data_IF_185997519694
#
_entry.id   IF_185997519694
#
_cell.length_a   1.000
_cell.length_b   1.000
_cell.length_c   1.000
_cell.angle_alpha   90.00
_cell.angle_beta   90.00
_cell.angle_gamma   90.00
#
_symmetry.space_group_name_H-M   'P 1'
#
loop_
_entity.id
_entity.type
_entity.pdbx_description
1 polymer ?
#
# COMPACT_ATOMS: atom_id res chain seq x y z
N UNK A 1 -29.93 1.88 17.55
CA UNK A 1 -29.99 2.09 19.34
C UNK A 1 -31.36 0.74 20.06
N UNK A 2 -31.74 -0.01 19.53
CA UNK A 2 -32.07 -1.23 19.98
C UNK A 2 -31.55 -2.16 20.81
N UNK A 3 -30.11 -2.04 20.08
CA UNK A 3 -28.99 -3.69 20.05
C UNK A 3 -28.69 -3.15 21.56
N UNK A 4 -28.37 -2.05 21.47
CA UNK A 4 -27.35 -1.30 22.79
C UNK A 4 -28.50 -1.45 23.99
N UNK A 5 -29.82 -1.55 24.11
CA UNK A 5 -31.10 -1.43 25.18
C UNK A 5 -30.60 -2.43 25.89
N UNK A 6 -29.65 -2.92 25.90
CA UNK A 6 -30.14 -4.32 26.87
C UNK A 6 -28.45 -4.45 27.50
N UNK A 7 -27.59 -3.16 27.56
CA UNK A 7 -25.93 -3.23 27.87
C UNK A 7 -26.02 -2.74 28.61
N UNK A 8 -24.84 -2.70 29.75
CA UNK A 8 -24.53 -1.80 30.78
C UNK A 8 -23.91 -0.36 30.18
N UNK A 9 -24.07 0.18 30.38
CA UNK A 9 -23.96 1.58 30.50
C UNK A 9 -22.16 2.10 31.44
N UNK A 10 -21.77 1.31 32.21
CA UNK A 10 -20.68 1.06 33.24
C UNK A 10 -19.72 0.79 32.08
N UNK A 11 -18.18 1.78 31.98
CA UNK A 11 -17.49 1.28 31.16
C UNK A 11 -17.06 -0.30 31.58
N UNK A 12 -16.51 -0.93 30.67
CA UNK A 12 -15.72 -2.06 31.47
C UNK A 12 -14.80 -2.24 31.92
N UNK A 13 -13.92 -3.31 32.61
CA UNK A 13 -12.93 -3.05 33.50
C UNK A 13 -11.95 -3.12 32.70
N UNK A 14 -10.91 -2.41 33.19
CA UNK A 14 -9.95 -1.85 32.76
C UNK A 14 -8.87 -2.81 32.32
N UNK A 15 -9.12 -3.99 31.49
CA UNK A 15 -8.53 -5.13 31.57
C UNK A 15 -8.20 -4.68 29.64
N UNK A 16 -6.68 -4.95 29.91
CA UNK A 16 -6.01 -4.76 28.42
C UNK A 16 -5.71 -6.75 27.98
N UNK A 17 -6.58 -6.82 26.22
CA UNK A 17 -5.92 -7.85 25.63
C UNK A 17 -4.65 -7.49 25.03
N UNK A 18 -4.17 -9.26 25.38
CA UNK A 18 -3.29 -9.32 24.69
C UNK A 18 -3.12 -10.64 23.74
N UNK A 19 -3.16 -10.91 22.39
CA UNK A 19 -2.92 -9.83 21.54
C UNK A 19 -4.12 -8.90 21.43
N UNK A 20 -4.23 -7.61 21.20
CA UNK A 20 -4.72 -6.62 20.65
C UNK A 20 -5.62 -7.12 19.38
N UNK A 21 -4.84 -7.63 18.72
CA UNK A 21 -5.39 -7.43 17.18
C UNK A 21 -5.19 -9.10 16.37
N UNK A 22 -5.36 -9.36 15.95
CA UNK A 22 -5.22 -10.10 14.53
C UNK A 22 -6.11 -10.05 13.42
N UNK A 23 -4.91 -9.95 12.03
CA UNK A 23 -5.24 -9.40 11.21
C UNK A 23 -4.97 -10.50 9.79
N UNK A 24 -5.68 -11.06 9.24
CA UNK A 24 -5.30 -12.14 7.64
C UNK A 24 -4.66 -11.11 6.89
N UNK A 25 -3.83 -11.50 6.19
CA UNK A 25 -3.04 -11.03 5.04
C UNK A 25 -2.96 -12.03 3.81
N UNK A 26 -3.37 -11.53 2.62
CA UNK A 26 -2.77 -12.60 1.62
C UNK A 26 -1.78 -13.26 1.68
N UNK A 27 -1.50 -14.45 1.01
CA UNK A 27 0.22 -14.94 1.06
C UNK A 27 0.16 -15.32 -0.20
N UNK A 28 1.45 -14.79 -0.95
CA UNK A 28 1.62 -15.04 -2.39
C UNK A 28 1.97 -16.92 -2.36
N UNK A 29 1.75 -17.60 -1.53
CA UNK A 29 1.59 -18.91 -1.48
C UNK A 29 0.63 -19.16 -1.30
N UNK A 30 -0.77 -18.61 -1.34
CA UNK A 30 -2.03 -18.95 -1.68
C UNK A 30 -2.42 -19.36 0.01
N UNK A 31 -1.83 -19.69 0.90
CA UNK A 31 -2.46 -19.43 2.54
C UNK A 31 -2.31 -18.02 3.16
N UNK A 32 -3.53 -18.18 3.76
CA UNK A 32 -4.00 -16.58 4.25
C UNK A 32 -3.03 -17.04 6.03
N UNK A 33 -2.33 -15.44 5.92
CA UNK A 33 -1.51 -15.39 7.20
C UNK A 33 -2.13 -14.88 7.95
N UNK A 34 -2.41 -15.31 9.49
CA UNK A 34 -2.92 -14.61 10.49
C UNK A 34 -1.52 -13.93 11.43
N UNK A 35 -1.73 -12.82 11.43
CA UNK A 35 -0.76 -12.06 12.08
C UNK A 35 -1.31 -11.37 13.43
N UNK A 36 -0.99 -12.05 14.58
CA UNK A 36 -1.39 -11.63 15.97
C UNK A 36 -0.20 -10.30 16.17
N UNK A 37 -0.49 -9.29 17.03
CA UNK A 37 -0.01 -8.50 17.19
C UNK A 37 0.20 -8.37 18.70
N UNK A 38 1.38 -8.77 19.04
CA UNK A 38 0.95 -9.14 20.68
C UNK A 38 2.00 -7.46 21.66
N UNK A 39 1.04 -6.27 21.43
CA UNK A 39 0.60 -5.39 22.24
C UNK A 39 -0.19 -4.96 23.03
N UNK A 40 -0.04 -4.52 23.95
CA UNK A 40 -1.44 -3.97 24.60
C UNK A 40 -2.92 -3.54 24.01
N UNK A 41 -3.74 -4.18 24.26
CA UNK A 41 -5.08 -2.97 23.52
C UNK A 41 -4.90 -1.75 24.25
N UNK A 42 -4.46 -0.74 23.53
CA UNK A 42 -5.12 0.20 24.06
C UNK A 42 -3.87 1.38 23.61
N UNK A 43 -4.36 2.74 23.55
CA UNK A 43 -3.44 4.04 22.79
C UNK A 43 -2.80 4.71 23.31
N UNK A 44 -1.89 4.90 23.60
CA UNK A 44 -1.01 5.64 24.47
C UNK A 44 -0.91 7.34 23.86
N UNK A 45 -0.57 8.41 24.43
CA UNK A 45 -0.95 9.55 24.40
C UNK A 45 0.81 9.75 23.06
N UNK A 46 1.83 8.78 23.29
CA UNK A 46 2.77 8.53 22.19
C UNK A 46 2.86 8.05 21.39
N UNK A 47 1.82 6.69 21.08
CA UNK A 47 1.47 6.42 19.84
C UNK A 47 0.15 7.60 19.34
N UNK A 48 -0.78 8.13 19.69
CA UNK A 48 -1.50 8.83 18.94
C UNK A 48 -0.70 10.46 18.50
N UNK A 49 0.14 10.59 19.06
CA UNK A 49 1.33 11.25 18.54
C UNK A 49 1.60 11.05 17.19
N UNK A 50 2.45 10.16 17.16
CA UNK A 50 3.28 9.25 15.92
C UNK A 50 1.99 9.48 15.08
N UNK A 51 0.37 8.56 15.17
CA UNK A 51 0.04 8.28 14.30
C UNK A 51 -0.52 9.82 13.88
N UNK A 52 -0.77 11.27 14.41
CA UNK A 52 -0.52 12.15 14.07
C UNK A 52 0.63 12.23 13.01
N UNK A 53 1.70 12.40 13.33
CA UNK A 53 2.43 13.20 12.34
C UNK A 53 2.74 12.05 11.16
N UNK A 54 2.62 10.79 10.97
CA UNK A 54 2.88 9.70 10.13
C UNK A 54 1.34 9.92 9.07
N UNK A 55 0.15 10.38 9.77
CA UNK A 55 -0.91 10.44 9.11
C UNK A 55 -1.32 11.58 8.94
N UNK A 56 -1.15 12.64 9.65
CA UNK A 56 -2.11 14.02 9.47
C UNK A 56 -3.35 13.63 10.17
N UNK A 57 -3.85 13.11 10.66
CA UNK A 57 -4.82 12.47 11.49
C UNK A 57 -4.92 13.61 12.42
N UNK A 58 -6.41 14.18 12.82
CA UNK A 58 -6.44 15.01 14.05
C UNK A 58 -7.84 14.66 14.94
N UNK A 59 -7.78 15.08 15.90
CA UNK A 59 -8.70 15.31 16.62
C UNK A 59 -10.61 15.61 16.42
N UNK A 60 -11.46 14.90 16.68
CA UNK A 60 -13.11 15.37 15.96
C UNK A 60 -13.15 15.54 14.57
N UNK A 61 -12.25 15.22 13.67
CA UNK A 61 -12.70 15.24 12.37
C UNK A 61 -13.78 13.90 12.09
N UNK A 62 -14.72 14.87 10.94
CA UNK A 62 -15.42 13.26 10.21
C UNK A 62 -14.18 13.25 8.86
N UNK A 63 -14.55 11.55 9.52
CA UNK A 63 -13.67 10.92 8.58
C UNK A 63 -14.24 10.16 7.81
N UNK A 64 -14.31 9.23 6.64
CA UNK A 64 -14.39 8.33 5.93
C UNK A 64 -13.25 7.17 6.24
N UNK A 65 -14.12 5.75 5.91
CA UNK A 65 -13.72 4.65 5.89
C UNK A 65 -13.38 3.97 4.46
N UNK A 66 -12.47 4.58 3.81
CA UNK A 66 -12.61 4.03 2.55
C UNK A 66 -11.85 2.60 2.08
N UNK A 67 -12.19 1.56 3.11
CA UNK A 67 -11.20 -0.01 2.99
C UNK A 67 -12.41 -0.62 3.99
N UNK A 68 -11.78 -2.00 4.11
CA UNK A 68 -13.00 -3.06 5.07
C UNK A 68 -11.68 -2.89 5.52
N UNK A 69 -12.70 -3.55 7.24
CA UNK A 69 -11.70 -3.26 8.28
C UNK A 69 -11.03 -4.72 8.72
N UNK A 70 -11.75 -5.59 8.02
CA UNK A 70 -10.51 -6.71 8.02
C UNK A 70 -8.97 -6.37 7.53
N UNK A 71 -8.61 -5.34 6.64
CA UNK A 71 -7.19 -5.34 6.69
C UNK A 71 -6.73 -3.83 7.42
N UNK A 72 -5.56 -4.34 7.94
CA UNK A 72 -4.99 -3.64 9.17
C UNK A 72 -4.51 -2.26 8.53
N UNK A 73 -4.68 -1.67 7.79
CA UNK A 73 -4.54 0.01 7.07
C UNK A 73 -5.78 0.60 7.47
N UNK A 74 -6.77 -0.09 7.10
CA UNK A 74 -8.11 0.88 7.46
C UNK A 74 -8.80 0.26 8.68
N UNK A 75 -8.50 -1.07 9.52
CA UNK A 75 -8.67 -1.27 10.72
C UNK A 75 -7.83 0.21 12.01
N UNK A 76 -6.67 0.16 11.16
CA UNK A 76 -5.91 0.88 12.43
C UNK A 76 -6.10 2.41 12.09
N UNK A 77 -6.68 2.66 10.64
CA UNK A 77 -7.28 4.28 10.84
C UNK A 77 -8.22 4.54 11.48
N UNK A 78 -9.71 3.53 11.32
CA UNK A 78 -10.82 3.66 12.11
C UNK A 78 -11.11 3.57 13.53
N UNK A 79 -9.76 2.75 14.40
CA UNK A 79 -9.45 2.80 16.02
C UNK A 79 -9.12 4.07 16.15
N UNK A 80 -7.74 4.65 15.44
CA UNK A 80 -6.78 5.66 16.15
C UNK A 80 -8.24 6.96 16.37
N UNK A 81 -9.03 6.97 14.58
CA UNK A 81 -10.07 8.02 14.52
C UNK A 81 -11.17 7.45 16.04
N UNK A 82 -11.43 6.48 16.36
CA UNK A 82 -11.94 6.93 17.48
C UNK A 82 -11.78 7.52 18.89
N UNK A 83 -10.26 6.64 19.30
CA UNK A 83 -9.22 7.12 19.99
C UNK A 83 -9.55 8.82 20.18
N UNK A 84 -9.61 9.41 18.73
CA UNK A 84 -9.38 10.85 18.61
C UNK A 84 -10.86 11.23 18.79
N UNK A 85 -12.22 10.61 18.99
CA UNK A 85 -13.33 11.49 19.04
C UNK A 85 -13.94 11.26 17.75
N UNK A 86 -13.07 11.10 16.72
CA UNK A 86 -13.27 11.02 15.13
C UNK A 86 -15.03 10.92 14.98
N UNK A 87 -15.70 11.22 13.67
CA UNK A 87 -16.98 10.82 13.38
C UNK A 87 -16.80 10.00 12.10
N UNK A 88 -16.79 8.32 12.20
CA UNK A 88 -17.10 7.69 11.25
C UNK A 88 -17.81 7.48 10.91
N UNK A 89 -17.64 7.93 9.39
CA UNK A 89 -18.34 7.38 8.00
C UNK A 89 -17.99 6.15 7.30
N UNK A 90 -18.96 5.18 7.47
CA UNK A 90 -18.68 3.76 6.89
C UNK A 90 -19.48 3.40 5.85
N UNK A 91 -19.44 3.15 4.22
CA UNK A 91 -19.70 3.04 3.15
C UNK A 91 -20.33 1.55 3.27
N UNK A 92 -21.35 1.28 2.56
CA UNK A 92 -21.70 -0.14 2.32
C UNK A 92 -20.87 -0.54 0.98
N UNK A 93 -20.38 0.31 0.13
CA UNK A 93 -19.91 -0.18 -1.20
C UNK A 93 -18.72 0.74 -1.14
N UNK A 94 -17.51 0.02 -1.53
CA UNK A 94 -16.09 0.36 -1.86
C UNK A 94 -15.99 1.15 -3.43
N UNK A 95 -16.60 2.23 -4.01
CA UNK A 95 -16.42 2.21 -5.38
C UNK A 95 -16.37 4.07 -5.02
N UNK A 96 -15.54 4.14 -6.08
CA UNK A 96 -15.31 5.54 -6.52
C UNK A 96 -16.41 6.76 -6.55
N UNK A 97 -17.19 6.26 -6.99
CA UNK A 97 -19.18 7.32 -7.04
C UNK A 97 -19.63 7.26 -5.47
N UNK A 98 -19.48 6.30 -4.57
CA UNK A 98 -19.97 6.05 -3.81
C UNK A 98 -18.99 6.94 -2.61
N UNK A 99 -17.74 6.31 -2.29
CA UNK A 99 -16.73 7.37 -1.92
C UNK A 99 -16.59 8.59 -2.04
N UNK A 100 -17.33 9.77 -3.72
CA UNK A 100 -16.84 10.61 -3.60
C UNK A 100 -18.40 11.49 -3.32
N UNK A 101 -19.71 11.06 -3.53
CA UNK A 101 -21.11 11.07 -3.25
C UNK A 101 -20.84 11.17 -1.13
N UNK A 102 -20.28 10.59 -0.75
CA UNK A 102 -20.02 10.16 0.62
C UNK A 102 -19.49 11.63 1.31
N UNK A 103 -17.97 11.88 0.30
CA UNK A 103 -16.99 12.89 0.76
C UNK A 103 -17.59 14.27 0.79
N UNK A 104 -18.93 14.24 -0.34
CA UNK A 104 -19.65 15.54 -0.01
C UNK A 104 -21.00 15.97 0.83
N UNK A 105 -21.43 14.75 0.76
CA UNK A 105 -22.75 14.81 1.63
C UNK A 105 -22.70 14.91 3.48
N UNK A 106 -21.19 14.36 3.64
CA UNK A 106 -20.94 14.22 4.85
C UNK A 106 -19.82 15.45 5.49
N UNK A 107 -19.19 16.38 4.32
CA UNK A 107 -18.69 16.86 4.23
C UNK A 107 -16.66 16.51 5.00
N UNK A 108 -16.57 15.14 4.64
CA UNK A 108 -15.47 14.13 5.14
C UNK A 108 -14.18 15.12 5.30
N UNK A 109 -13.23 15.19 5.93
CA UNK A 109 -12.24 15.88 6.78
C UNK A 109 -11.05 15.02 6.52
N UNK A 110 -11.12 14.21 6.77
CA UNK A 110 -10.05 12.93 7.27
C UNK A 110 -10.59 11.73 5.99
N UNK A 111 -9.68 11.43 5.26
CA UNK A 111 -9.45 10.03 4.59
C UNK A 111 -8.42 9.20 4.10
N UNK A 112 -8.51 8.22 4.82
CA UNK A 112 -7.29 6.74 4.22
C UNK A 112 -7.42 6.34 3.33
N UNK A 113 -7.31 5.60 1.74
CA UNK A 113 -7.11 4.92 0.99
C UNK A 113 -5.60 4.38 -0.01
N UNK A 114 -6.56 3.78 -0.60
CA UNK A 114 -5.21 3.15 -1.63
C UNK A 114 -5.31 3.90 -2.51
N UNK A 115 -3.96 3.46 -3.77
CA UNK A 115 -3.61 4.44 -4.52
C UNK A 115 -4.90 4.12 -6.12
N UNK A 116 -5.29 3.30 -5.81
CA UNK A 116 -5.77 2.31 -6.49
C UNK A 116 -7.38 2.97 -6.68
N UNK A 117 -7.93 3.04 -5.19
CA UNK A 117 -8.68 4.10 -5.42
C UNK A 117 -8.73 5.23 -5.79
N UNK A 118 -7.78 5.96 -5.26
CA UNK A 118 -7.42 7.31 -6.31
C UNK A 118 -7.41 7.38 -7.27
N UNK A 119 -6.91 6.55 -8.61
CA UNK A 119 -7.01 6.53 -9.74
C UNK A 119 -8.04 6.11 -10.49
N UNK A 120 -9.53 5.49 -9.25
CA UNK A 120 -10.67 5.44 -9.68
C UNK A 120 -11.45 6.37 -9.81
N UNK A 121 -11.04 7.02 -8.71
CA UNK A 121 -11.66 8.43 -8.84
C UNK A 121 -11.28 9.43 -9.79
N UNK A 122 -9.59 9.53 -9.99
CA UNK A 122 -9.49 10.39 -11.23
C UNK A 122 -10.51 10.87 -12.52
N UNK A 123 -10.53 8.78 -12.76
CA UNK A 123 -11.27 8.53 -14.20
C UNK A 123 -12.51 8.73 -14.27
N UNK A 124 -13.05 8.98 -12.91
CA UNK A 124 -14.49 8.81 -12.90
C UNK A 124 -15.49 9.84 -13.80
N UNK A 125 -16.16 9.37 -14.92
CA UNK A 125 -16.77 10.51 -15.45
C UNK A 125 -17.71 11.32 -14.72
N UNK A 126 -17.16 12.76 -15.18
CA UNK A 126 -17.46 13.92 -14.50
C UNK A 126 -16.85 14.26 -12.51
N UNK A 127 -15.63 13.62 -12.45
CA UNK A 127 -15.41 13.86 -11.27
C UNK A 127 -14.50 15.21 -11.42
N UNK A 128 -14.65 16.34 -10.29
CA UNK A 128 -14.31 17.62 -10.76
C UNK A 128 -13.46 17.67 -9.08
N UNK A 129 -12.42 18.75 -8.72
CA UNK A 129 -11.86 18.52 -8.04
C UNK A 129 -12.11 19.11 -6.55
N UNK A 130 -13.47 19.97 -7.01
CA UNK A 130 -14.12 20.99 -5.80
C UNK A 130 -14.86 19.34 -5.58
N UNK A 131 -15.32 18.43 -5.66
CA UNK A 131 -15.97 17.42 -5.59
C UNK A 131 -15.46 16.67 -3.79
N UNK A 132 -13.82 17.34 -3.86
CA UNK A 132 -13.24 16.71 -2.43
C UNK A 132 -12.75 17.88 -1.84
N UNK A 133 -13.32 18.58 -1.70
CA UNK A 133 -12.97 20.31 -1.62
C UNK A 133 -13.31 20.65 0.50
N UNK A 134 -13.81 19.68 0.76
CA UNK A 134 -13.68 19.43 2.30
C UNK A 134 -12.72 18.71 3.05
N UNK A 135 -12.29 17.85 2.11
CA UNK A 135 -10.78 16.91 2.54
C UNK A 135 -9.64 17.92 3.14
N UNK A 136 -8.92 17.63 4.30
CA UNK A 136 -8.03 18.33 5.15
C UNK A 136 -7.15 17.83 5.21
N UNK A 137 -7.55 16.30 5.21
CA UNK A 137 -5.76 15.26 5.27
C UNK A 137 -6.52 14.21 4.42
N UNK A 138 -5.20 13.58 3.33
CA UNK A 138 -5.72 12.52 2.80
C UNK A 138 -4.43 11.55 2.90
N UNK A 139 -4.91 10.43 3.53
CA UNK A 139 -3.48 9.71 3.95
C UNK A 139 -3.41 8.69 2.49
N UNK A 140 -2.08 8.19 2.02
CA UNK A 140 -2.80 6.88 1.35
C UNK A 140 -1.54 6.07 1.45
N UNK A 141 -1.98 4.60 1.39
CA UNK A 141 -1.42 3.23 1.73
C UNK A 141 -1.31 2.25 0.87
N UNK A 142 -0.89 1.12 1.56
CA UNK A 142 -1.46 -0.48 0.78
C UNK A 142 -1.45 -0.87 -0.04
N UNK A 143 -0.41 0.11 -1.33
CA UNK A 143 -0.03 -0.11 -2.66
C UNK A 143 0.45 0.86 -2.76
N UNK A 144 1.59 0.65 -4.28
CA UNK A 144 2.69 1.47 -4.75
C UNK A 144 1.81 2.75 -5.68
N UNK A 145 2.07 4.28 -5.32
CA UNK A 145 1.55 4.83 -6.13
C UNK A 145 2.32 5.33 -6.93
N UNK A 146 1.79 5.59 -8.14
CA UNK A 146 3.02 6.16 -9.36
C UNK A 146 3.18 7.51 -9.34
N UNK A 147 4.15 7.87 -9.27
CA UNK A 147 4.79 9.24 -9.50
C UNK A 147 3.66 10.31 -10.44
N UNK A 148 3.12 9.66 -11.53
CA UNK A 148 1.83 10.58 -12.42
C UNK A 148 0.84 10.81 -11.56
N UNK A 149 0.31 9.34 -10.59
CA UNK A 149 -0.74 10.01 -10.07
C UNK A 149 -0.63 10.76 -8.65
N UNK A 150 0.69 10.47 -8.26
CA UNK A 150 0.84 11.22 -6.99
C UNK A 150 0.83 12.90 -7.29
N UNK A 151 1.69 13.31 -8.50
CA UNK A 151 1.50 14.71 -8.86
C UNK A 151 0.19 15.26 -9.26
N UNK A 152 -0.83 14.54 -10.20
CA UNK A 152 -2.03 14.57 -10.17
C UNK A 152 -2.87 15.10 -8.88
N UNK A 153 -2.90 14.22 -8.00
CA UNK A 153 -3.02 14.02 -6.25
C UNK A 153 -2.90 15.61 -5.53
N UNK A 154 -1.67 16.04 -6.18
CA UNK A 154 -1.27 16.98 -5.17
C UNK A 154 -1.52 18.92 -5.71
N UNK A 155 -2.47 18.25 -7.36
CA UNK A 155 -3.01 19.36 -7.51
C UNK A 155 -4.37 19.51 -7.08
N UNK A 156 -5.10 18.35 -6.47
CA UNK A 156 -6.04 18.30 -6.09
C UNK A 156 -6.27 18.47 -4.68
N UNK A 157 -5.68 18.05 -3.94
CA UNK A 157 -5.09 17.79 -2.36
C UNK A 157 -3.86 18.99 -2.21
N UNK A 158 -3.85 19.38 -1.35
CA UNK A 158 -2.62 20.69 -1.34
C UNK A 158 -1.51 19.71 -0.77
N UNK A 159 -0.49 20.27 -0.64
CA UNK A 159 0.93 19.00 -0.54
C UNK A 159 0.99 18.68 1.01
N UNK A 160 1.03 19.88 1.64
CA UNK A 160 1.01 19.63 3.23
C UNK A 160 -0.04 19.09 3.65
N UNK A 161 -1.35 18.50 3.18
CA UNK A 161 -2.53 17.43 3.56
C UNK A 161 -2.60 16.59 3.18
N UNK A 162 -1.69 16.03 2.12
CA UNK A 162 -1.33 14.77 1.52
C UNK A 162 -0.48 13.89 2.23
N UNK A 163 -0.90 13.09 2.23
CA UNK A 163 0.33 11.83 3.38
C UNK A 163 0.15 10.23 2.28
N UNK A 164 1.53 9.92 2.58
CA UNK A 164 1.81 8.54 2.06
C UNK A 164 2.64 7.96 3.80
N UNK A 165 1.96 6.75 3.40
CA UNK A 165 2.41 5.84 4.49
C UNK A 165 2.84 4.26 4.09
N UNK A 166 4.24 3.56 3.95
CA UNK A 166 4.70 3.05 4.20
C UNK A 166 4.71 2.04 5.31
N UNK A 167 3.69 1.13 5.12
CA UNK A 167 4.38 -0.14 6.77
C UNK A 167 3.54 -1.33 6.17
N UNK A 168 3.78 -2.20 7.00
CA UNK A 168 3.62 -3.81 6.56
C UNK A 168 2.56 -4.74 7.82
N UNK A 169 1.45 -5.09 7.53
CA UNK A 169 0.61 -6.12 8.39
C UNK A 169 1.47 -6.24 9.50
N UNK A 170 2.43 -6.85 9.83
CA UNK A 170 3.79 -6.84 10.48
C UNK A 170 4.07 -5.80 11.30
N UNK A 171 3.75 -4.70 11.05
CA UNK A 171 4.45 -3.57 11.44
C UNK A 171 5.73 -3.48 11.97
N UNK A 172 6.73 -4.15 11.44
CA UNK A 172 8.62 -4.64 11.63
C UNK A 172 9.28 -3.07 11.70
N UNK A 173 7.98 -1.84 10.91
CA UNK A 173 8.68 -0.41 10.87
C UNK A 173 7.90 0.41 9.98
N UNK A 174 7.72 2.06 9.88
CA UNK A 174 6.95 2.66 9.51
C UNK A 174 7.58 3.33 8.87
N UNK A 175 7.60 3.94 7.04
CA UNK A 175 8.12 5.08 7.06
C UNK A 175 6.60 6.19 6.87
N UNK A 176 6.84 6.99 6.66
CA UNK A 176 6.07 8.31 5.90
C UNK A 176 6.66 9.25 5.54
N UNK A 177 5.70 10.21 4.44
CA UNK A 177 6.04 11.32 3.54
C UNK A 177 4.81 12.36 3.20
N UNK A 178 4.66 13.56 3.75
CA UNK A 178 3.93 14.63 2.86
C UNK A 178 4.20 14.91 2.03
N UNK A 179 2.99 15.57 0.84
CA UNK A 179 3.61 15.45 -0.31
C UNK A 179 4.14 16.70 -0.63
N UNK A 180 4.28 18.20 0.35
CA UNK A 180 5.50 18.73 0.05
C UNK A 180 6.79 18.72 0.23
N UNK A 181 7.19 17.73 1.23
CA UNK A 181 8.39 16.67 1.07
C UNK A 181 8.76 15.84 0.43
N UNK A 182 7.94 15.32 -0.52
CA UNK A 182 7.94 14.15 -1.69
C UNK A 182 8.10 14.98 -3.02
N UNK A 183 7.77 16.31 -3.36
CA UNK A 183 8.01 17.50 -4.10
C UNK A 183 9.63 17.36 -4.10
N UNK A 184 10.32 17.45 -3.26
CA UNK A 184 11.69 17.28 -2.87
C UNK A 184 12.29 15.89 -3.41
N UNK A 185 11.33 14.54 -3.08
CA UNK A 185 12.20 13.31 -3.41
C UNK A 185 10.96 12.47 -4.25
N UNK A 186 10.90 13.08 -5.05
CA UNK A 186 10.07 12.38 -5.97
C UNK A 186 9.91 10.71 -5.91
N UNK A 187 9.34 9.95 -6.09
CA UNK A 187 9.31 8.71 -5.58
C UNK A 187 9.39 7.86 -4.16
N UNK A 188 9.95 8.41 -2.99
CA UNK A 188 10.08 8.27 -1.92
C UNK A 188 8.74 7.59 -1.18
N UNK A 189 9.08 6.99 -0.35
CA UNK A 189 7.91 6.65 0.92
C UNK A 189 8.05 7.01 2.00
N UNK A 190 9.11 8.17 2.18
CA UNK A 190 9.72 9.09 3.54
C UNK A 190 10.93 8.06 4.02
N UNK A 191 11.05 8.91 5.45
CA UNK A 191 11.61 8.44 6.43
C UNK A 191 11.07 7.37 7.13
N UNK A 192 11.78 6.78 7.86
CA UNK A 192 11.49 6.21 9.52
C UNK A 192 10.79 7.01 10.05
N UNK A 193 9.86 6.44 10.55
CA UNK A 193 9.05 7.47 11.81
C UNK A 193 9.27 6.32 13.38
N UNK A 194 9.00 4.99 12.55
CA UNK A 194 9.29 3.98 13.70
C UNK A 194 10.73 2.90 13.42
N UNK A 195 11.40 2.69 13.94
CA UNK A 195 12.10 1.46 14.08
C UNK A 195 13.47 2.14 12.89
N UNK A 196 14.18 1.09 12.61
CA UNK A 196 15.49 1.49 11.79
C UNK A 196 14.83 0.78 10.66
N UNK A 197 16.15 1.11 9.30
CA UNK A 197 15.78 0.47 7.74
C UNK A 197 17.07 0.15 7.70
N UNK A 198 17.82 -0.92 7.01
CA UNK A 198 18.79 -1.51 6.28
C UNK A 198 18.24 -1.73 4.94
N UNK A 199 19.19 -2.00 4.23
CA UNK A 199 19.02 -2.48 2.53
C UNK A 199 20.49 -3.40 2.41
N UNK A 200 19.87 -4.56 1.81
CA UNK A 200 20.93 -5.55 1.96
C UNK A 200 21.27 -6.51 0.93
N UNK A 201 22.03 -6.89 0.25
CA UNK A 201 22.34 -7.79 -0.92
C UNK A 201 22.27 -9.53 -0.59
N UNK A 202 22.36 -9.90 -1.69
CA UNK A 202 21.58 -11.58 -1.67
C UNK A 202 23.04 -12.07 -0.49
N UNK A 203 24.13 -11.25 -0.35
CA UNK A 203 25.22 -11.87 1.03
C UNK A 203 24.32 -11.44 2.31
N UNK A 204 23.37 -10.85 2.16
CA UNK A 204 22.98 -10.17 3.69
C UNK A 204 23.72 -8.59 4.16
N UNK A 205 24.88 -8.15 3.20
CA UNK A 205 25.46 -7.58 3.16
C UNK A 205 24.50 -5.84 3.14
N UNK A 206 24.77 -4.79 4.02
CA UNK A 206 24.43 -3.75 3.54
C UNK A 206 25.15 -2.82 2.52
N UNK A 207 24.15 -2.12 1.07
CA UNK A 207 24.39 -1.50 0.43
C UNK A 207 24.63 -0.47 0.56
N UNK A 208 25.98 0.38 -0.47
CA UNK A 208 26.06 1.88 -1.01
C UNK A 208 24.30 2.56 -0.22
N UNK A 209 24.28 3.97 0.15
CA UNK A 209 22.90 4.55 -0.20
C UNK A 209 23.05 4.76 -1.87
N UNK A 210 21.77 4.67 -2.20
CA UNK A 210 21.42 4.21 -3.83
C UNK A 210 21.21 3.41 -4.48
N UNK A 211 21.76 2.22 -3.92
CA UNK A 211 22.42 0.68 -4.85
C UNK A 211 20.74 0.28 -4.02
N UNK A 212 20.02 -0.55 -5.19
CA UNK A 212 18.66 -1.80 -4.50
C UNK A 212 19.70 -2.76 -3.96
N UNK A 213 18.59 -3.18 -2.55
CA UNK A 213 18.55 -4.23 -2.10
C UNK A 213 17.38 -4.50 -1.47
N UNK A 214 17.35 -5.54 -0.65
CA UNK A 214 16.43 -6.34 -0.34
C UNK A 214 16.14 -5.54 1.05
N UNK A 215 15.04 -4.38 1.32
CA UNK A 215 14.36 -3.72 2.43
C UNK A 215 14.72 -4.61 3.84
N UNK A 216 15.01 -4.39 4.80
CA UNK A 216 15.59 -5.15 6.09
C UNK A 216 14.84 -4.03 7.12
N UNK A 217 13.67 -4.37 8.44
CA UNK A 217 13.43 -3.14 9.45
C UNK A 217 13.68 -4.02 10.51
N UNK A 218 14.00 -3.10 11.24
CA UNK A 218 13.57 -3.13 13.09
C UNK A 218 13.02 -1.85 14.01
N UNK A 219 12.21 -2.15 15.21
CA UNK A 219 11.68 -1.28 16.09
C UNK A 219 13.12 -0.90 16.89
N UNK A 220 14.06 -1.64 16.83
CA UNK A 220 15.56 -1.26 17.80
C UNK A 220 15.28 -1.58 19.31
N UNK A 221 14.19 -2.71 19.36
CA UNK A 221 14.03 -3.78 20.10
C UNK A 221 14.12 -4.98 19.50
N UNK A 222 14.34 -6.15 20.14
CA UNK A 222 14.71 -7.57 19.94
C UNK A 222 13.26 -8.31 20.15
N UNK A 223 12.17 -7.73 20.58
CA UNK A 223 11.19 -8.37 21.20
C UNK A 223 9.84 -8.34 19.80
N UNK A 224 9.38 -9.51 19.53
CA UNK A 224 8.89 -10.14 18.73
C UNK A 224 7.53 -8.85 18.84
N UNK A 225 7.21 -7.99 18.48
CA UNK A 225 5.74 -8.14 18.34
C UNK A 225 4.36 -8.02 17.71
N UNK A 226 4.70 -8.74 16.60
CA UNK A 226 4.05 -9.81 15.73
C UNK A 226 4.57 -10.78 15.60
N UNK A 227 3.72 -11.91 15.48
CA UNK A 227 3.89 -13.42 15.53
C UNK A 227 2.66 -14.12 14.45
N UNK A 228 3.31 -15.25 13.41
CA UNK A 228 2.23 -15.81 12.94
C UNK A 228 1.54 -16.81 13.47
N UNK A 229 0.00 -16.47 13.98
CA UNK A 229 -0.05 -18.19 14.49
C UNK A 229 -0.71 -19.43 13.32
N UNK A 230 -0.12 -19.32 12.53
CA UNK A 230 -0.26 -20.55 11.60
C UNK A 230 0.52 -20.63 10.68
N UNK A 231 2.14 -19.74 10.87
CA UNK A 231 3.56 -20.21 10.16
C UNK A 231 4.06 -20.06 11.11
N UNK A 232 5.87 -20.10 10.56
CA UNK A 232 6.90 -19.80 11.72
C UNK A 232 7.05 -18.37 11.33
N UNK A 233 7.67 -17.80 12.66
CA UNK A 233 8.00 -16.10 13.08
C UNK A 233 9.04 -15.90 11.86
N UNK A 234 8.96 -14.62 11.25
CA UNK A 234 10.02 -13.96 10.49
C UNK A 234 11.32 -14.27 11.07
N UNK A 235 12.05 -14.80 10.09
CA UNK A 235 13.55 -14.76 10.56
C UNK A 235 13.95 -13.28 11.16
N UNK A 236 14.86 -12.99 11.82
CA UNK A 236 15.50 -12.32 12.46
C UNK A 236 16.78 -12.56 12.63
N UNK A 237 17.42 -11.06 12.53
CA UNK A 237 19.23 -11.47 12.02
C UNK A 237 19.64 -10.86 13.88
N UNK A 238 21.26 -11.11 13.31
CA UNK A 238 22.22 -10.87 15.13
C UNK A 238 21.87 -9.35 15.39
N UNK A 239 21.34 -8.57 14.58
CA UNK A 239 20.85 -6.93 14.72
C UNK A 239 19.79 -6.51 15.23
N UNK A 240 18.75 -7.37 15.03
CA UNK A 240 17.64 -7.63 15.26
C UNK A 240 16.27 -7.28 13.94
N UNK A 241 17.22 -7.09 12.98
CA UNK A 241 16.36 -6.62 11.45
C UNK A 241 15.72 -8.04 11.11
N UNK A 242 14.86 -7.85 10.59
CA UNK A 242 13.69 -8.93 9.87
C UNK A 242 13.40 -8.19 7.77
N UNK A 243 13.36 -9.24 7.34
CA UNK A 243 12.95 -8.77 5.47
C UNK A 243 11.88 -8.29 5.85
N UNK A 244 11.57 -7.40 5.18
CA UNK A 244 9.83 -6.97 5.04
C UNK A 244 9.35 -7.43 3.75
N UNK A 245 10.01 -8.15 2.73
CA UNK A 245 10.15 -8.81 1.27
C UNK A 245 9.80 -7.99 0.24
N UNK A 246 10.37 -6.56 0.32
CA UNK A 246 10.08 -5.85 -0.72
C UNK A 246 11.37 -5.52 -0.93
N UNK A 247 11.68 -4.59 -2.00
CA UNK A 247 13.02 -4.05 -2.60
C UNK A 247 13.08 -3.06 -2.66
N UNK A 248 13.93 -2.40 -2.62
CA UNK A 248 14.11 -1.16 -2.85
C UNK A 248 16.20 0.04 -2.28
N UNK A 249 15.96 0.94 -2.20
CA UNK A 249 17.20 1.86 -1.30
C UNK A 249 16.66 2.92 -0.59
N UNK A 250 18.04 3.44 0.10
CA UNK A 250 17.57 4.82 0.83
C UNK A 250 18.92 5.86 0.20
N UNK A 251 18.61 6.62 0.18
CA UNK A 251 18.83 7.86 -0.68
C UNK A 251 19.88 8.06 0.38
N UNK A 252 21.12 9.45 0.11
CA UNK A 252 22.03 9.88 0.82
C UNK A 252 21.35 10.76 2.15
N UNK A 253 20.07 11.63 1.96
CA UNK A 253 19.33 12.26 2.58
C UNK A 253 18.46 11.32 3.72
N UNK A 254 18.63 10.02 3.75
CA UNK A 254 18.14 9.22 4.13
C UNK A 254 16.37 8.79 4.16
N UNK A 255 16.32 8.70 2.85
CA UNK A 255 14.48 8.95 2.45
C UNK A 255 14.64 7.05 1.46
N UNK A 256 13.35 6.67 1.76
CA UNK A 256 13.23 5.08 1.41
C UNK A 256 12.84 5.52 0.17
N UNK A 257 13.37 4.24 -1.07
CA UNK A 257 12.19 4.64 -2.33
C UNK A 257 12.36 2.87 -2.26
N UNK A 258 10.72 2.66 -2.67
CA UNK A 258 10.49 1.35 -3.09
C UNK A 258 10.78 1.16 -4.28
N UNK A 259 10.81 -0.41 -4.67
CA UNK A 259 11.18 -0.43 -6.04
C UNK A 259 10.44 -1.50 -6.62
N UNK A 260 10.20 -2.57 -5.67
CA UNK A 260 9.20 -3.91 -6.17
C UNK A 260 9.30 -4.81 -5.16
N UNK A 261 8.13 -5.93 -4.72
CA UNK A 261 8.32 -7.12 -4.04
C UNK A 261 9.51 -7.87 -4.81
N UNK A 262 10.50 -8.39 -3.42
CA UNK A 262 10.88 -9.54 -3.94
C UNK A 262 10.41 -10.71 -4.84
N UNK A 263 9.18 -10.86 -3.94
CA UNK A 263 8.72 -12.30 -5.00
C UNK A 263 8.20 -11.81 -6.27
N UNK A 264 8.15 -10.77 -6.44
CA UNK A 264 7.81 -10.03 -8.05
C UNK A 264 8.55 -10.05 -8.77
N UNK A 265 9.46 -9.97 -8.44
CA UNK A 265 11.08 -9.89 -9.67
C UNK A 265 11.39 -10.57 -10.20
N UNK A 266 11.87 -10.63 -11.30
CA UNK A 266 11.70 -11.41 -12.58
C UNK A 266 12.81 -11.04 -12.82
N UNK A 267 13.28 -12.62 -12.73
CA UNK A 267 14.64 -13.09 -13.53
C UNK A 267 15.06 -13.31 -14.91
N UNK A 268 15.18 -12.33 -15.68
CA UNK A 268 14.98 -12.31 -17.63
C UNK A 268 16.68 -12.93 -18.01
N UNK A 269 17.43 -13.50 -18.74
CA UNK A 269 18.54 -13.15 -19.02
C UNK A 269 19.79 -12.89 -18.39
N UNK A 270 19.80 -13.28 -17.11
CA UNK A 270 20.06 -13.05 -15.81
C UNK A 270 20.13 -11.55 -15.41
N UNK A 271 19.33 -10.70 -15.89
CA UNK A 271 19.12 -9.68 -15.16
C UNK A 271 17.60 -9.69 -14.82
N UNK A 272 17.94 -8.37 -13.71
CA UNK A 272 16.53 -8.34 -12.76
C UNK A 272 15.52 -6.99 -13.02
N UNK A 273 14.33 -7.76 -12.93
CA UNK A 273 13.17 -6.93 -13.70
C UNK A 273 12.06 -6.41 -12.57
N UNK A 274 11.92 -5.65 -12.29
CA UNK A 274 11.24 -4.91 -11.42
C UNK A 274 9.49 -5.38 -12.01
N UNK A 275 8.50 -5.92 -11.97
CA UNK A 275 7.65 -6.01 -12.51
C UNK A 275 6.42 -4.53 -12.64
N UNK A 276 6.59 -4.27 -11.22
CA UNK A 276 6.20 -2.92 -10.88
C UNK A 276 6.12 -1.61 -11.79
N UNK A 277 7.67 -1.88 -11.84
CA UNK A 277 8.25 -0.57 -13.09
C UNK A 277 7.87 -0.76 -14.17
N UNK A 278 7.34 -1.87 -14.65
CA UNK A 278 6.67 -2.39 -16.35
C UNK A 278 5.47 -2.01 -16.21
N UNK A 279 4.68 -2.15 -15.00
CA UNK A 279 3.41 -1.64 -15.19
C UNK A 279 2.93 -0.28 -15.00
N UNK A 280 3.69 0.43 -14.65
CA UNK A 280 3.78 1.81 -14.51
C UNK A 280 4.26 2.25 -16.04
N UNK A 281 4.97 1.62 -16.36
CA UNK A 281 5.09 2.50 -18.11
C UNK A 281 3.90 2.39 -19.15
N UNK A 282 3.34 0.85 -18.40
CA UNK A 282 2.19 0.49 -19.16
C UNK A 282 0.67 1.15 -19.01
N UNK A 283 0.51 1.26 -17.52
CA UNK A 283 -0.56 2.27 -17.03
C UNK A 283 -0.51 3.86 -17.94
N UNK A 284 0.87 4.44 -18.60
CA UNK A 284 0.95 5.88 -18.84
C UNK A 284 0.41 5.99 -20.30
N UNK A 285 -0.26 4.69 -20.60
CA UNK A 285 -0.88 4.50 -22.42
C UNK A 285 -2.17 5.36 -21.90
N UNK A 286 -2.69 5.91 -22.86
CA UNK A 286 -3.85 6.80 -22.16
C UNK A 286 -5.53 5.67 -22.47
N UNK A 287 -5.28 4.45 -23.48
CA UNK A 287 -5.89 3.28 -23.60
C UNK A 287 -5.71 1.97 -22.48
N UNK A 288 -5.13 2.45 -21.52
CA UNK A 288 -4.88 1.03 -20.71
C UNK A 288 -4.80 1.33 -19.26
N UNK A 289 -5.91 1.13 -18.36
CA UNK A 289 -6.73 1.00 -17.23
C UNK A 289 -5.88 0.62 -16.46
N UNK A 290 -5.24 -0.72 -16.52
CA UNK A 290 -4.54 -1.35 -15.27
C UNK A 290 -3.70 -2.53 -16.20
N UNK A 291 -2.49 -2.78 -15.94
CA UNK A 291 -1.57 -3.80 -15.74
C UNK A 291 -1.14 -4.17 -14.58
N UNK A 292 -0.88 -5.66 -15.33
CA UNK A 292 0.17 -6.16 -13.91
C UNK A 292 0.95 -7.82 -14.94
N UNK A 293 1.99 -7.58 -14.56
CA UNK A 293 3.17 -8.40 -15.04
C UNK A 293 4.30 -9.43 -14.26
N UNK A 294 4.14 -10.43 -15.17
CA UNK A 294 4.45 -11.99 -13.99
C UNK A 294 6.02 -12.91 -15.09
N UNK A 295 6.73 -12.88 -14.64
CA UNK A 295 7.29 -13.83 -15.31
C UNK A 295 7.22 -15.57 -15.64
N UNK A 296 6.76 -15.44 -16.92
CA UNK A 296 6.34 -16.97 -17.04
C UNK A 296 7.75 -17.88 -17.65
N UNK A 297 7.71 -19.45 -17.27
CA UNK A 297 8.97 -19.83 -17.65
C UNK A 297 9.35 -19.90 -19.02
N UNK A 298 10.82 -19.74 -19.26
CA UNK A 298 10.94 -19.20 -21.06
C UNK A 298 12.30 -20.06 -20.81
N UNK A 299 12.23 -21.09 -22.10
CA UNK A 299 13.35 -22.21 -21.87
C UNK A 299 15.34 -21.54 -22.19
N UNK A 300 14.85 -20.00 -23.33
CA UNK A 300 16.28 -19.49 -23.04
C UNK A 300 16.76 -18.22 -22.44
N UNK A 301 15.46 -17.32 -21.51
CA UNK A 301 16.02 -17.08 -20.72
C UNK A 301 15.84 -17.24 -19.24
N UNK A 302 15.46 -18.15 -18.95
CA UNK A 302 14.65 -18.54 -17.44
C UNK A 302 13.58 -17.67 -17.12
N UNK A 303 13.35 -16.44 -17.41
CA UNK A 303 11.89 -16.27 -17.32
C UNK A 303 11.55 -15.02 -18.71
N UNK A 304 10.19 -14.97 -18.95
CA UNK A 304 9.92 -13.92 -20.06
C UNK A 304 9.15 -13.04 -19.18
N UNK A 305 8.52 -12.05 -19.88
CA UNK A 305 8.08 -11.11 -19.38
C UNK A 305 6.82 -11.00 -19.70
N UNK A 306 5.79 -11.33 -19.14
CA UNK A 306 4.35 -11.28 -19.99
C UNK A 306 3.63 -10.35 -18.88
N UNK A 307 2.84 -9.33 -20.01
CA UNK A 307 1.59 -8.02 -19.47
C UNK A 307 0.02 -9.18 -19.36
N UNK A 308 -0.70 -8.50 -18.46
CA UNK A 308 -1.61 -8.76 -18.69
C UNK A 308 -2.61 -7.14 -17.97
N UNK A 309 -3.35 -7.19 -19.78
CA UNK A 309 -3.58 -5.34 -20.08
C UNK A 309 -5.21 -5.34 -19.66
N UNK A 310 -5.18 -4.70 -18.79
CA UNK A 310 -7.06 -3.75 -19.03
C UNK A 310 -6.93 -3.21 -19.76
N UNK A 311 -8.40 -2.67 -20.88
CA UNK A 311 -8.25 -1.67 -21.62
C UNK A 311 -9.53 -0.88 -21.41
N UNK A 312 -9.45 0.25 -21.77
CA UNK A 312 -10.72 1.31 -22.41
C UNK A 312 -11.05 1.50 -23.28
N UNK A 313 -10.21 1.03 -24.60
CA UNK A 313 -10.49 1.41 -26.12
C UNK A 313 -9.65 0.36 -26.63
N UNK A 314 -9.61 -0.50 -27.83
CA UNK A 314 -9.02 -0.59 -28.79
C UNK A 314 -7.45 -0.73 -28.81
N UNK A 315 -6.56 -1.38 -28.08
CA UNK A 315 -5.19 -1.32 -28.64
C UNK A 315 -4.47 -2.74 -28.89
N UNK A 316 -3.21 -2.67 -29.77
CA UNK A 316 -2.68 -4.15 -30.15
C UNK A 316 -1.49 -4.05 -29.05
N UNK A 317 -0.99 -5.08 -28.48
CA UNK A 317 0.27 -5.26 -27.80
C UNK A 317 1.30 -4.94 -29.10
N UNK A 318 1.53 -4.71 -30.27
CA UNK A 318 2.51 -3.82 -31.04
C UNK A 318 2.76 -2.72 -30.52
N UNK A 319 1.44 -1.57 -30.53
CA UNK A 319 1.36 -0.48 -30.05
C UNK A 319 2.07 0.05 -28.43
N UNK A 320 1.82 -0.98 -27.84
CA UNK A 320 1.86 -1.33 -26.57
C UNK A 320 3.48 -1.17 -26.31
N UNK A 321 4.08 -1.98 -26.55
CA UNK A 321 5.76 -2.31 -27.12
C UNK A 321 6.44 -1.36 -27.51
N UNK A 322 6.44 -0.87 -28.33
CA UNK A 322 6.39 0.10 -29.05
C UNK A 322 6.76 1.75 -27.87
N UNK A 323 5.14 1.81 -27.61
CA UNK A 323 4.97 2.72 -26.26
C UNK A 323 6.34 2.53 -25.13
N UNK A 324 6.49 1.36 -24.75
CA UNK A 324 7.10 0.86 -23.68
C UNK A 324 8.70 1.25 -23.68
N UNK A 325 8.86 0.93 -24.97
CA UNK A 325 10.26 0.60 -25.66
C UNK A 325 10.59 2.62 -25.27
N UNK A 326 10.07 3.50 -25.13
CA UNK A 326 10.48 4.88 -24.78
C UNK A 326 10.69 5.10 -23.82
N UNK A 327 10.39 4.27 -22.66
CA UNK A 327 10.70 4.38 -21.04
C UNK A 327 11.63 3.49 -20.69
N UNK A 328 11.61 2.04 -21.06
CA UNK A 328 12.49 1.43 -20.79
C UNK A 328 13.42 0.50 -21.79
N UNK A 329 14.51 0.26 -20.88
CA UNK A 329 15.36 -0.41 -22.04
C UNK A 329 15.21 -1.95 -22.66
N UNK A 330 15.58 -2.32 -23.75
CA UNK A 330 15.01 -3.83 -24.16
C UNK A 330 14.28 -4.62 -23.89
N UNK A 331 15.40 -5.07 -22.64
CA UNK A 331 15.35 -6.10 -21.71
C UNK A 331 13.93 -6.13 -20.85
N UNK A 332 13.59 -5.16 -20.61
CA UNK A 332 12.45 -4.70 -19.63
C UNK A 332 10.86 -4.94 -20.40
N UNK A 333 10.89 -4.45 -21.80
CA UNK A 333 9.98 -4.57 -22.68
C UNK A 333 9.09 -6.15 -22.15
N UNK A 334 7.70 -6.56 -22.09
CA UNK A 334 7.20 -7.51 -22.30
C UNK A 334 7.41 -8.65 -23.53
N UNK A 335 7.63 -9.64 -23.40
CA UNK A 335 7.48 -10.48 -24.86
C UNK A 335 6.44 -10.96 -25.36
N UNK A 336 5.11 -11.03 -24.37
CA UNK A 336 3.71 -11.38 -24.90
C UNK A 336 2.80 -10.46 -24.19
N UNK A 337 2.16 -10.06 -24.78
CA UNK A 337 0.85 -9.28 -24.02
C UNK A 337 0.05 -9.80 -24.07
N UNK A 338 -1.41 -10.08 -23.19
CA UNK A 338 -2.23 -10.81 -22.54
C UNK A 338 -3.39 -9.32 -22.54
N UNK A 339 -4.73 -9.36 -23.12
CA UNK A 339 -5.85 -8.78 -22.76
C UNK A 339 -6.86 -9.10 -22.54
N UNK A 340 -7.37 -8.53 -21.19
CA UNK A 340 -8.47 -9.04 -20.50
C UNK A 340 -9.20 -7.44 -20.20
N UNK A 341 -10.77 -8.31 -20.18
CA UNK A 341 -11.92 -7.50 -19.86
C UNK A 341 -11.56 -6.49 -18.50
N UNK A 342 -11.06 -7.15 -17.13
CA UNK A 342 -10.75 -7.19 -16.28
C UNK A 342 -9.24 -7.66 -15.76
N UNK A 343 -8.72 -7.20 -14.80
CA UNK A 343 -8.08 -7.74 -13.63
C UNK A 343 -8.55 -7.74 -12.49
N UNK A 344 -8.40 -9.65 -12.33
CA UNK A 344 -8.93 -9.72 -11.06
C UNK A 344 -8.29 -9.26 -9.72
N UNK A 345 -8.88 -8.53 -9.30
CA UNK A 345 -8.29 -7.79 -7.70
C UNK A 345 -9.48 -8.15 -6.71
N UNK A 346 -8.83 -8.10 -5.48
CA UNK A 346 -9.52 -8.10 -4.35
C UNK A 346 -10.04 -6.74 -4.01
N UNK A 347 -11.28 -6.84 -3.04
CA UNK A 347 -11.78 -5.27 -2.59
C UNK A 347 -10.64 -4.26 -2.51
N UNK A 348 -9.77 -4.49 -1.90
CA UNK A 348 -8.27 -3.80 -1.85
C UNK A 348 -7.58 -3.69 -3.14
N UNK A 349 -7.78 -3.99 -4.05
CA UNK A 349 -6.97 -3.84 -5.48
C UNK A 349 -5.79 -5.02 -5.32
N UNK A 350 -5.44 -5.64 -4.65
CA UNK A 350 -4.72 -6.74 -4.61
C UNK A 350 -5.45 -7.76 -5.69
N UNK A 351 -3.63 -7.67 -6.95
CA UNK A 351 -4.12 -9.48 -7.41
C UNK A 351 -4.72 -10.47 -6.72
N UNK A 352 -5.19 -11.28 -7.20
CA UNK A 352 -5.99 -12.55 -6.74
C UNK A 352 -5.09 -13.57 -7.98
N UNK A 353 -3.92 -13.82 -7.47
CA UNK A 353 -3.60 -14.92 -8.01
C UNK A 353 -4.52 -16.44 -8.21
N UNK A 354 -4.38 -17.10 -9.29
CA UNK A 354 -5.02 -17.84 -9.77
C UNK A 354 -5.59 -19.36 -9.11
N UNK A 355 -4.80 -19.30 -7.85
CA UNK A 355 -5.79 -20.19 -6.62
C UNK A 355 -7.23 -19.68 -6.03
N UNK A 356 -7.46 -18.90 -5.93
CA UNK A 356 -8.19 -17.80 -5.35
C UNK A 356 -9.51 -17.34 -6.22
N UNK A 357 -9.48 -17.14 -7.44
CA UNK A 357 -10.03 -17.07 -8.72
C UNK A 357 -11.25 -18.24 -9.03
N UNK A 358 -11.11 -19.66 -8.22
CA UNK A 358 -11.78 -20.74 -8.64
C UNK A 358 -12.66 -20.95 -8.11
N UNK A 359 -12.73 -20.48 -6.73
CA UNK A 359 -13.97 -20.31 -5.83
C UNK A 359 -15.03 -19.38 -5.54
N UNK A 360 -14.76 -18.00 -6.35
CA UNK A 360 -16.18 -17.42 -6.42
C UNK A 360 -17.19 -17.80 -7.91
#
# INVERSE_FOLDING_TARGET
KTLCAGYSAQLPPDVLAIPNLANCSGGTTGKTKVIEQDMPAGESDEGLRTWFSVSGMRFEMRQLLAGPLFHGAPHSAAFNGLYCGNTLVMPAKLDAETIVRLIKKYRIEYVQMVPTLMQRISRMPGFRKEDLASIEVLCHTGGVCSQDLKREWLEIIPPERLYELYAMTECIGMTSIRGDEWLRHPGSVGKMHCGRVAIRDEDGREVPHGEIGEIFMSWGDNSPRVTYKNMPPLPVDSEGFRSVGDMGYVDADGYLYFADRRSDMIVTGGENVFAAEVEMVLKKHPKVVDAVVIGLPDPDWGHRIHAIVETNAPVGSKELIRFALNYLPPYKIPKSIEFTDHIPVNENGCLLYTSDAADE
#
